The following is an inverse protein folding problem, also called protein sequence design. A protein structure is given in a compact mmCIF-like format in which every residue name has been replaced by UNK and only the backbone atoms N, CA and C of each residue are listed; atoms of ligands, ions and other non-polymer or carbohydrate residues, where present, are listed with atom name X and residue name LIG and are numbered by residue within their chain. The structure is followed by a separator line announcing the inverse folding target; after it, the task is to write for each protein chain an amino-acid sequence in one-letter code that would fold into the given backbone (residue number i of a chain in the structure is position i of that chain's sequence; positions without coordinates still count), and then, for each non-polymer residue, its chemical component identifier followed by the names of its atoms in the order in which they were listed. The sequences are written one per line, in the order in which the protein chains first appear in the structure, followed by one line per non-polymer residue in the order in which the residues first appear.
data_IF_805912980348
#
_entry.id   IF_805912980348
#
_cell.length_a   1.000
_cell.length_b   1.000
_cell.length_c   1.000
_cell.angle_alpha   90.00
_cell.angle_beta   90.00
_cell.angle_gamma   90.00
#
_symmetry.space_group_name_H-M   'P 1'
#
loop_
_entity.id
_entity.type
_entity.pdbx_description
1 polymer ?
#
# COMPACT_ATOMS: atom_id res chain seq x y z
N UNK A 1 15.93 17.61 1.66
CA UNK A 1 15.02 17.23 1.87
C UNK A 1 15.39 15.54 2.09
N UNK A 2 15.25 14.85 3.71
CA UNK A 2 15.47 13.87 4.40
C UNK A 2 14.98 12.77 2.76
N UNK A 3 15.59 11.63 2.81
CA UNK A 3 14.78 10.38 1.59
C UNK A 3 13.87 10.27 2.85
N UNK A 4 12.60 9.88 2.05
CA UNK A 4 11.36 8.95 3.04
C UNK A 4 12.00 7.57 3.27
N UNK A 5 11.69 7.07 4.66
CA UNK A 5 11.50 5.48 4.72
C UNK A 5 11.30 5.01 3.71
N UNK A 6 11.75 3.91 3.69
CA UNK A 6 11.33 2.85 2.37
C UNK A 6 9.51 2.89 2.98
N UNK A 7 9.76 2.65 4.18
CA UNK A 7 8.18 2.34 4.67
C UNK A 7 7.31 3.64 3.80
N UNK A 8 7.74 4.48 4.23
CA UNK A 8 6.81 5.58 3.97
C UNK A 8 6.68 5.40 2.41
N UNK A 9 7.56 4.69 1.52
CA UNK A 9 7.80 4.88 -0.24
C UNK A 9 6.58 3.98 -0.46
N UNK A 10 6.50 2.67 0.42
CA UNK A 10 5.65 1.62 0.10
C UNK A 10 3.84 1.95 0.80
N UNK A 11 3.83 2.96 1.67
CA UNK A 11 2.18 3.57 2.53
C UNK A 11 2.00 4.39 0.57
N UNK A 12 3.30 5.51 0.05
CA UNK A 12 2.11 5.87 -1.10
C UNK A 12 2.19 5.07 -2.28
N UNK A 13 2.99 3.93 -2.24
CA UNK A 13 2.52 3.15 -3.33
C UNK A 13 1.08 2.68 -3.35
N UNK A 14 0.87 2.03 -2.52
CA UNK A 14 -0.64 1.64 -1.64
C UNK A 14 -1.50 2.63 -2.06
N UNK A 15 -1.51 3.60 -1.72
CA UNK A 15 -2.20 4.47 -2.08
C UNK A 15 -2.66 5.13 -2.91
N UNK A 16 -1.93 5.28 -4.27
CA UNK A 16 -1.79 4.92 -5.37
C UNK A 16 -2.69 4.07 -6.38
N UNK A 17 -2.71 2.99 -5.74
CA UNK A 17 -3.01 1.72 -6.25
C UNK A 17 -4.62 1.51 -5.50
N UNK A 18 -5.15 1.92 -4.60
CA UNK A 18 -6.05 1.79 -3.95
C UNK A 18 -6.70 3.21 -3.35
N UNK A 19 -6.12 4.22 -3.32
CA UNK A 19 -6.98 5.44 -2.61
C UNK A 19 -7.01 4.63 -1.32
N UNK A 20 -6.51 3.92 -0.37
CA UNK A 20 -6.72 3.31 0.94
C UNK A 20 -5.31 4.24 1.70
N UNK A 21 -6.19 5.09 2.83
CA UNK A 21 -5.00 5.78 3.28
C UNK A 21 -4.17 5.53 4.53
N UNK A 22 -5.05 5.06 5.37
CA UNK A 22 -4.51 4.08 6.70
C UNK A 22 -3.25 3.37 6.71
N UNK A 23 -2.61 3.39 7.66
CA UNK A 23 -1.70 3.09 8.20
C UNK A 23 -2.05 1.25 8.66
N UNK A 24 -0.65 1.24 8.51
CA UNK A 24 -0.73 -0.80 9.10
C UNK A 24 -1.57 -1.57 8.17
N UNK A 25 -1.58 -1.45 6.68
CA UNK A 25 -2.63 -2.00 5.83
C UNK A 25 -1.66 -2.59 4.84
N UNK A 26 -2.28 -3.52 4.09
CA UNK A 26 -1.76 -4.72 2.82
C UNK A 26 -2.46 -4.69 2.08
N UNK A 27 -2.50 -4.59 0.64
CA UNK A 27 -3.09 -4.78 -0.55
C UNK A 27 -2.74 -6.04 -1.41
N UNK A 28 -3.20 -7.09 -1.41
CA UNK A 28 -3.00 -8.12 -2.27
C UNK A 28 -3.80 -7.93 -3.92
N UNK A 29 -2.87 -8.18 -4.42
CA UNK A 29 -3.49 -8.43 -6.15
C UNK A 29 -3.27 -9.81 -6.58
N UNK A 30 -3.99 -10.59 -7.04
CA UNK A 30 -3.98 -12.00 -7.22
C UNK A 30 -4.68 -11.67 -8.71
N UNK A 31 -3.60 -12.37 -9.56
CA UNK A 31 -3.79 -12.17 -10.97
C UNK A 31 -3.90 -13.66 -11.12
N UNK A 32 -5.16 -14.24 -12.54
CA UNK A 32 -5.40 -15.08 -12.64
C UNK A 32 -6.79 -15.20 -13.36
N UNK A 33 -7.37 -16.88 -13.34
CA UNK A 33 -8.46 -16.98 -13.94
C UNK A 33 -9.81 -15.83 -13.36
N UNK A 34 -9.69 -15.37 -11.89
CA UNK A 34 -10.53 -14.29 -11.43
C UNK A 34 -9.46 -13.53 -10.63
N UNK A 35 -9.36 -12.50 -11.63
CA UNK A 35 -8.54 -11.42 -10.55
C UNK A 35 -9.05 -10.69 -9.22
N UNK A 36 -8.46 -10.73 -8.10
CA UNK A 36 -9.30 -10.09 -7.11
C UNK A 36 -8.26 -9.07 -6.22
N UNK A 37 -8.77 -8.72 -5.44
CA UNK A 37 -8.23 -7.01 -4.80
C UNK A 37 -8.37 -7.30 -3.20
N UNK A 38 -7.53 -7.47 -2.30
CA UNK A 38 -7.69 -8.23 -1.68
C UNK A 38 -7.32 -6.73 -0.23
N UNK A 39 -7.92 -6.27 0.67
CA UNK A 39 -7.13 -5.44 1.43
C UNK A 39 -7.11 -6.23 3.07
N UNK A 40 -5.93 -6.13 3.75
CA UNK A 40 -5.54 -6.06 5.09
C UNK A 40 -5.64 -4.84 5.91
N UNK A 41 -6.57 -4.77 6.79
CA UNK A 41 -6.15 -3.40 7.89
C UNK A 41 -6.33 -3.50 9.08
N UNK A 42 -6.60 -2.62 9.89
CA UNK A 42 -6.51 -2.43 11.26
C UNK A 42 -8.05 -2.59 11.52
N UNK A 43 -8.45 -3.50 12.56
CA UNK A 43 -10.28 -3.39 12.87
C UNK A 43 -10.63 -2.15 13.37
N UNK A 44 -12.14 -2.02 13.31
CA UNK A 44 -12.72 -1.12 13.92
C UNK A 44 -12.20 -0.99 15.22
N UNK A 45 -12.12 0.20 16.00
CA UNK A 45 -11.64 0.21 17.36
C UNK A 45 -11.99 1.22 18.00
N UNK A 46 -13.54 1.20 18.65
CA UNK A 46 -13.74 2.54 18.81
C UNK A 46 -13.26 3.55 20.08
N UNK A 47 -12.80 3.04 21.32
CA UNK A 47 -11.76 3.33 22.21
C UNK A 47 -10.50 3.81 21.37
N UNK A 48 -9.88 2.75 20.72
CA UNK A 48 -8.42 3.66 20.18
C UNK A 48 -8.68 4.91 19.05
N UNK A 49 -10.22 4.97 18.23
CA UNK A 49 -10.34 5.99 17.30
C UNK A 49 -9.85 7.57 18.18
N UNK A 50 -10.16 7.44 19.55
CA UNK A 50 -9.83 8.27 20.23
C UNK A 50 -8.63 9.06 20.18
N UNK A 51 -7.49 7.91 20.07
CA UNK A 51 -5.77 8.43 20.07
C UNK A 51 -5.46 8.36 18.64
N UNK A 52 -5.78 6.98 18.14
CA UNK A 52 -5.29 6.99 15.99
C UNK A 52 -5.73 7.77 15.27
N UNK A 53 -7.12 8.28 15.63
CA UNK A 53 -7.50 8.57 14.52
C UNK A 53 -8.88 7.68 14.03
N UNK A 54 -9.94 8.00 13.20
CA UNK A 54 -10.29 7.38 12.23
C UNK A 54 -10.31 5.99 11.89
N UNK A 55 -10.78 4.82 11.94
CA UNK A 55 -10.88 3.66 11.21
C UNK A 55 -11.85 3.14 10.52
N UNK A 56 -11.63 2.66 9.20
CA UNK A 56 -12.47 2.13 8.49
C UNK A 56 -13.17 0.76 8.74
N UNK A 57 -11.89 -0.22 9.13
CA UNK A 57 -12.57 -2.07 9.61
C UNK A 57 -12.69 -2.09 8.34
N UNK A 58 -12.72 -3.83 8.50
CA UNK A 58 -12.63 -4.52 7.01
C UNK A 58 -13.59 -4.29 6.33
N UNK A 59 -15.19 -4.57 6.89
CA UNK A 59 -16.04 -4.12 5.97
C UNK A 59 -16.24 -2.33 5.37
N UNK A 60 -16.30 -2.00 5.88
CA UNK A 60 -16.18 -0.23 5.69
C UNK A 60 -15.43 -0.04 4.47
N UNK A 61 -14.70 -0.67 4.83
CA UNK A 61 -13.25 -0.38 4.03
C UNK A 61 -13.31 -0.79 2.82
N UNK A 62 -13.54 -2.40 2.32
CA UNK A 62 -13.95 -3.27 1.37
C UNK A 62 -15.22 -2.18 0.34
N UNK A 63 -15.93 -2.07 0.65
CA UNK A 63 -17.65 -1.41 0.22
C UNK A 63 -17.10 0.08 0.19
N UNK A 64 -16.25 1.02 0.70
CA UNK A 64 -15.65 2.26 -0.01
C UNK A 64 -14.58 2.31 -0.75
N UNK A 65 -14.05 1.13 -1.36
CA UNK A 65 -12.99 1.11 -1.64
C UNK A 65 -13.45 0.34 -3.05
N UNK A 66 -14.23 -0.54 -2.92
CA UNK A 66 -14.46 -1.22 -3.78
C UNK A 66 -13.17 -2.67 -3.68
N UNK A 67 -13.13 -3.11 -2.74
CA UNK A 67 -12.20 -4.67 -2.79
C UNK A 67 -13.13 -5.62 -2.43
N UNK A 68 -12.44 -6.83 -3.64
CA UNK A 68 -13.48 -8.13 -3.37
C UNK A 68 -13.44 -8.51 -2.17
N UNK A 69 -12.68 -8.35 -1.38
CA UNK A 69 -12.43 -9.21 0.31
C UNK A 69 -11.52 -8.06 0.82
N UNK A 70 -12.10 -7.88 2.67
CA UNK A 70 -11.08 -7.33 3.14
C UNK A 70 -11.01 -8.26 4.71
N UNK A 71 -9.93 -7.71 5.10
CA UNK A 71 -9.63 -8.69 6.52
C UNK A 71 -9.01 -8.23 7.53
N UNK A 72 -8.70 -8.12 8.88
CA UNK A 72 -8.55 -7.67 9.88
C UNK A 72 -6.51 -8.03 9.29
N UNK A 73 -6.14 -7.34 9.63
CA UNK A 73 -4.39 -6.92 9.47
C UNK A 73 -3.93 -8.41 10.11
N UNK A 74 -4.68 -8.61 11.66
CA UNK A 74 -3.77 -9.64 12.18
C UNK A 74 -4.12 -11.38 11.40
N UNK A 75 -5.12 -11.07 10.77
CA UNK A 75 -5.37 -12.44 9.52
C UNK A 75 -4.00 -12.46 8.44
N UNK A 76 -3.17 -11.62 8.42
CA UNK A 76 -2.50 -11.88 7.24
C UNK A 76 -1.66 -13.07 6.74
N UNK A 77 -0.72 -13.64 8.17
CA UNK A 77 0.11 -14.75 8.20
C UNK A 77 -0.68 -15.90 8.17
N UNK A 78 -2.21 -15.61 8.28
CA UNK A 78 -2.90 -17.01 8.07
C UNK A 78 -3.42 -16.76 6.73
N UNK A 79 -3.70 -16.24 5.97
CA UNK A 79 -4.20 -15.86 4.71
C UNK A 79 -3.47 -15.97 3.45
N UNK A 80 -2.46 -15.08 4.05
CA UNK A 80 -1.12 -15.19 2.25
C UNK A 80 -0.81 -16.22 1.92
N UNK A 81 -0.40 -17.37 2.67
CA UNK A 81 0.05 -18.67 2.61
C UNK A 81 -1.25 -19.39 1.34
N UNK A 82 -2.48 -19.29 1.84
CA UNK A 82 -3.94 -19.83 0.98
C UNK A 82 -3.58 -19.28 -0.50
N UNK A 83 -3.18 -17.61 -0.03
CA UNK A 83 -3.84 -17.33 -1.23
C UNK A 83 -2.03 -17.22 -2.33
N UNK A 84 -1.16 -17.78 -1.89
CA UNK A 84 0.43 -18.08 -2.28
C UNK A 84 0.37 -19.57 -3.01
N UNK A 85 -0.43 -20.35 -2.38
CA UNK A 85 -0.74 -21.72 -2.68
C UNK A 85 -1.13 -22.07 -4.46
N UNK A 86 -0.01 -22.65 -4.93
CA UNK A 86 -0.71 -22.87 -6.47
C UNK A 86 -0.35 -22.22 -7.68
N UNK A 87 0.11 -20.62 -7.09
CA UNK A 87 0.72 -19.45 -7.49
C UNK A 87 1.61 -19.43 -8.39
N UNK A 88 2.10 -19.03 -10.03
CA UNK A 88 3.57 -19.24 -10.44
C UNK A 88 4.50 -18.46 -9.77
N UNK A 89 4.20 -17.21 -9.25
CA UNK A 89 5.05 -16.07 -9.13
C UNK A 89 4.77 -15.38 -7.92
N UNK A 90 5.55 -14.75 -7.15
CA UNK A 90 5.13 -13.36 -6.07
C UNK A 90 5.78 -12.28 -6.66
N UNK A 91 5.06 -11.45 -6.32
CA UNK A 91 5.63 -9.44 -7.26
C UNK A 91 5.32 -9.33 -5.12
N UNK A 92 6.26 -8.80 -4.86
CA UNK A 92 6.94 -7.89 -3.74
C UNK A 92 7.31 -6.98 -3.44
N UNK A 93 7.70 -5.82 -2.86
CA UNK A 93 8.89 -4.66 -2.43
C UNK A 93 10.19 -5.77 -2.06
N UNK A 94 10.90 -6.42 -2.68
CA UNK A 94 12.00 -7.59 -2.47
C UNK A 94 13.43 -6.47 -2.09
N UNK A 95 13.64 -6.75 -0.93
CA UNK A 95 14.64 -6.64 -0.47
C UNK A 95 14.60 -5.31 -0.10
N UNK A 96 13.33 -4.75 0.14
CA UNK A 96 13.33 -2.67 1.02
C UNK A 96 13.05 -3.03 2.27
N UNK A 97 12.37 -4.48 2.86
CA UNK A 97 12.48 -4.24 4.13
C UNK A 97 13.01 -5.52 4.59
N UNK A 98 13.93 -5.97 5.35
CA UNK A 98 13.77 -7.26 6.13
C UNK A 98 12.91 -8.13 6.91
N UNK A 99 11.86 -6.98 7.48
CA UNK A 99 11.55 -8.16 8.37
C UNK A 99 10.27 -8.55 7.32
N UNK A 100 9.80 -7.79 6.42
CA UNK A 100 9.25 -8.15 5.14
C UNK A 100 9.04 -9.32 4.40
N UNK A 101 10.58 -9.54 4.16
CA UNK A 101 11.36 -10.62 3.31
C UNK A 101 11.76 -11.64 4.28
N UNK A 102 11.52 -10.96 5.85
CA UNK A 102 11.63 -12.78 6.42
C UNK A 102 9.94 -12.85 6.96
N UNK A 103 9.14 -12.30 6.75
CA UNK A 103 7.61 -12.56 6.63
C UNK A 103 7.06 -13.98 5.51
N UNK A 104 7.55 -12.89 4.22
CA UNK A 104 7.69 -13.78 2.99
C UNK A 104 8.23 -14.93 3.38
N UNK A 105 9.63 -15.26 3.40
CA UNK A 105 10.10 -15.88 3.42
C UNK A 105 9.55 -17.85 4.24
N UNK A 106 9.07 -16.90 5.55
CA UNK A 106 8.03 -17.76 6.34
C UNK A 106 6.65 -18.57 6.18
N UNK A 107 5.98 -17.29 5.06
CA UNK A 107 4.83 -17.82 4.45
C UNK A 107 5.10 -18.73 3.24
N UNK A 108 5.99 -18.16 2.31
CA UNK A 108 6.96 -19.22 1.34
C UNK A 108 7.03 -21.25 2.03
N UNK A 109 7.73 -21.12 3.54
CA UNK A 109 8.17 -22.39 4.10
C UNK A 109 7.11 -23.32 4.48
N UNK A 110 5.54 -21.92 4.69
CA UNK A 110 4.39 -22.83 5.13
C UNK A 110 3.40 -23.42 3.61
N UNK A 111 3.18 -23.28 2.62
CA UNK A 111 3.25 -23.43 1.67
C UNK A 111 4.22 -24.86 1.06
N UNK A 112 5.45 -24.48 1.04
CA UNK A 112 6.17 -25.37 1.04
C UNK A 112 6.01 -27.24 1.99
N UNK A 113 5.33 -26.83 3.25
CA UNK A 113 4.96 -27.86 3.72
C UNK A 113 3.81 -28.32 3.70
N UNK A 114 3.10 -27.82 2.57
CA UNK A 114 1.78 -28.38 1.74
C UNK A 114 2.13 -29.25 0.62
N UNK A 115 3.26 -29.64 0.57
CA UNK A 115 3.78 -30.25 -0.72
C UNK A 115 3.04 -31.85 -0.93
N UNK A 116 2.84 -32.33 0.24
CA UNK A 116 2.14 -33.85 0.18
C UNK A 116 1.13 -33.47 -0.06
N UNK A 117 0.16 -32.51 0.19
CA UNK A 117 -1.54 -32.59 -0.01
C UNK A 117 -1.70 -32.04 -1.59
N UNK A 118 -0.53 -31.98 -2.65
CA UNK A 118 -0.19 -31.24 -3.84
C UNK A 118 0.08 -29.90 -4.28
N UNK A 119 -0.16 -28.99 -3.27
CA UNK A 119 0.34 -27.36 -2.84
C UNK A 119 1.60 -27.68 -3.46
N UNK A 120 1.76 -26.44 -4.59
CA UNK A 120 2.80 -25.90 -5.29
C UNK A 120 3.23 -24.48 -4.57
N UNK A 121 4.54 -24.30 -3.97
CA UNK A 121 4.57 -23.00 -3.86
C UNK A 121 4.74 -22.16 -4.74
N UNK A 122 5.16 -21.00 -5.13
CA UNK A 122 5.67 -19.93 -6.07
C UNK A 122 7.09 -20.12 -6.21
N UNK A 123 7.59 -20.16 -7.55
CA UNK A 123 8.67 -20.95 -8.05
C UNK A 123 9.76 -19.78 -8.38
N UNK A 124 9.20 -18.73 -8.37
CA UNK A 124 9.59 -17.27 -8.73
C UNK A 124 9.36 -16.21 -7.72
N UNK A 125 10.00 -14.81 -7.30
CA UNK A 125 9.85 -14.05 -6.84
C UNK A 125 10.21 -12.35 -7.25
N UNK A 126 9.45 -11.74 -7.96
CA UNK A 126 9.90 -10.72 -8.87
C UNK A 126 10.03 -8.97 -7.58
N UNK A 127 10.95 -8.30 -8.17
CA UNK A 127 10.57 -6.80 -7.39
C UNK A 127 9.11 -5.74 -8.28
N UNK A 128 8.57 -6.03 -7.04
CA UNK A 128 6.99 -5.16 -7.98
C UNK A 128 7.32 -3.42 -7.97
N UNK A 129 8.49 -3.24 -7.39
CA UNK A 129 8.58 -1.73 -8.01
C UNK A 129 9.07 -1.56 -9.48
N UNK A 130 9.57 -2.83 -10.18
CA UNK A 130 9.53 -2.14 -11.68
C UNK A 130 8.73 -1.83 -12.03
N UNK A 131 7.70 -2.87 -11.82
CA UNK A 131 5.80 -2.78 -12.31
C UNK A 131 5.40 -1.18 -11.71
N UNK A 132 5.55 -0.92 -10.93
CA UNK A 132 4.95 0.49 -10.62
C UNK A 132 5.74 1.60 -10.99
N UNK A 133 6.76 1.39 -10.86
CA UNK A 133 7.86 2.62 -11.32
C UNK A 133 7.41 3.30 -12.68
N UNK A 134 7.16 1.66 -13.46
CA UNK A 134 6.85 1.63 -15.30
C UNK A 134 5.13 2.28 -15.15
N UNK A 135 4.51 2.29 -14.20
CA UNK A 135 2.68 2.54 -14.81
C UNK A 135 2.71 3.73 -14.14
N UNK A 136 3.92 4.10 -13.42
CA UNK A 136 3.56 5.91 -12.81
C UNK A 136 4.54 6.78 -13.41
N UNK A 137 5.63 6.08 -14.45
CA UNK A 137 5.97 6.77 -15.45
C UNK A 137 5.26 8.01 -16.04
N UNK A 138 4.47 7.66 -17.02
CA UNK A 138 3.31 8.36 -17.85
C UNK A 138 2.56 8.75 -17.09
N UNK A 139 1.82 9.70 -16.81
CA UNK A 139 0.78 10.69 -15.95
C UNK A 139 -0.73 9.86 -16.80
N UNK A 140 -1.88 10.18 -16.40
CA UNK A 140 -3.06 9.59 -17.30
C UNK A 140 -3.81 11.09 -16.83
N UNK A 141 -4.64 11.39 -17.44
CA UNK A 141 -4.90 12.72 -17.53
C UNK A 141 -5.94 13.76 -16.40
N UNK A 142 -6.02 12.32 -15.21
CA UNK A 142 -6.57 12.90 -14.07
C UNK A 142 -5.69 12.98 -12.91
N UNK A 143 -4.51 12.60 -12.92
CA UNK A 143 -3.09 12.43 -12.76
C UNK A 143 -2.62 13.68 -12.70
N UNK A 144 -2.37 14.08 -14.17
CA UNK A 144 -2.29 15.84 -14.77
C UNK A 144 -2.99 16.73 -13.73
N UNK A 145 -4.53 16.17 -14.09
CA UNK A 145 -5.13 17.44 -13.41
C UNK A 145 -4.96 17.78 -12.07
N UNK A 146 -4.62 16.39 -10.91
CA UNK A 146 -4.55 16.40 -9.75
C UNK A 146 -2.96 17.07 -9.50
N UNK A 147 -2.20 16.69 -10.37
CA UNK A 147 -0.84 17.95 -10.11
C UNK A 147 -0.73 19.05 -10.49
N UNK A 148 -1.58 19.71 -11.72
CA UNK A 148 -2.00 20.86 -11.07
C UNK A 148 -2.24 21.94 -10.59
N UNK A 149 -3.63 21.25 -9.84
CA UNK A 149 -4.52 21.92 -8.98
C UNK A 149 -3.31 22.02 -7.75
N UNK A 150 -2.38 20.69 -7.42
CA UNK A 150 -1.36 20.61 -6.55
C UNK A 150 -0.41 22.32 -6.69
N UNK A 151 0.16 22.36 -7.84
CA UNK A 151 1.25 23.29 -8.58
C UNK A 151 0.61 24.61 -8.01
N UNK A 152 -0.72 24.94 -8.71
CA UNK A 152 -1.62 26.12 -8.51
C UNK A 152 -1.58 26.66 -7.20
N UNK A 153 -1.97 25.49 -6.08
CA UNK A 153 -2.01 25.89 -4.82
C UNK A 153 -0.50 26.33 -4.58
N UNK A 154 0.17 25.58 -4.61
CA UNK A 154 1.67 25.70 -4.11
C UNK A 154 1.63 27.05 -4.66
N UNK A 155 1.81 27.45 -5.80
CA UNK A 155 2.53 28.47 -6.35
C UNK A 155 1.03 29.85 -6.08
N UNK A 156 0.22 29.37 -5.86
CA UNK A 156 -0.39 30.83 -5.02
C UNK A 156 -0.19 31.26 -3.23
N UNK A 157 0.75 29.79 -2.66
CA UNK A 157 1.20 30.10 -1.61
C UNK A 157 2.08 31.33 -1.25
N UNK A 158 2.85 30.72 -2.85
CA UNK A 158 4.49 31.23 -2.68
C UNK A 158 4.31 32.71 -3.34
N UNK A 159 3.15 33.18 -3.61
CA UNK A 159 2.80 34.21 -4.51
C UNK A 159 2.64 35.11 -3.26
N UNK A 160 1.75 34.65 -2.02
CA UNK A 160 1.38 35.01 -0.63
C UNK A 160 2.13 35.38 -0.03
N UNK A 161 3.44 34.57 0.08
CA UNK A 161 4.24 34.71 1.10
C UNK A 161 5.46 35.41 0.40
N UNK A 162 5.62 35.66 -0.53
CA UNK A 162 6.36 36.77 -1.19
C UNK A 162 5.96 37.95 -0.93
N UNK A 163 4.30 38.53 -1.10
CA UNK A 163 3.61 39.97 -0.91
C UNK A 163 3.93 40.05 0.78
N UNK A 164 3.68 39.84 1.25
CA UNK A 164 3.65 39.40 2.99
C UNK A 164 5.28 40.15 3.59
N UNK A 165 6.29 39.24 2.93
CA UNK A 165 7.76 39.44 3.66
C UNK A 165 8.41 40.59 3.61
N UNK A 166 8.51 40.80 4.58
CA UNK A 166 9.51 42.11 4.68
C UNK A 166 10.36 42.04 6.06
N UNK A 167 11.46 43.03 6.44
CA UNK A 167 12.32 42.77 7.22
C UNK A 167 11.65 43.03 8.25
N UNK A 168 11.70 42.10 9.62
CA UNK A 168 11.26 41.79 10.66
C UNK A 168 10.01 41.14 10.99
N UNK A 169 9.31 40.42 9.84
CA UNK A 169 8.66 39.28 10.47
C UNK A 169 8.97 38.01 10.82
N UNK A 170 8.57 37.22 11.65
CA UNK A 170 9.08 36.08 12.47
C UNK A 170 8.57 35.06 11.17
N UNK A 171 8.91 33.81 11.22
CA UNK A 171 8.52 32.58 10.57
C UNK A 171 7.69 32.45 10.80
N UNK A 172 7.34 32.48 12.44
CA UNK A 172 5.31 32.14 13.10
C UNK A 172 4.55 32.84 13.02
#
# INVERSE_FOLDING_TARGET
TPKPSSAASDVYKRQYLSGFTEPEAVIVLVAGAKNQTILFCREKNMEREIWDGFRYGPDVARSTFGFDAAYPIEALDSELPKLMANAPALFYALGSDSKLDTQVQGWLQSVRGQARAGVTPPNAAYDIHVLLDEMRLIKDANEIDIMQRSADIAAAAHRRAMRIARPGLREY
#
